data_IF_069939785822
#
_entry.id   IF_069939785822
#
_cell.length_a   1.000
_cell.length_b   1.000
_cell.length_c   1.000
_cell.angle_alpha   90.00
_cell.angle_beta   90.00
_cell.angle_gamma   90.00
#
_symmetry.space_group_name_H-M   'P 1'
#
loop_
_entity.id
_entity.type
_entity.pdbx_description
1 polymer ?
#
# COMPACT_ATOMS: atom_id res chain seq x y z
N UNK A 1 -0.81 -21.98 23.45
CA UNK A 1 -0.08 -23.46 23.65
C UNK A 1 -0.43 -23.60 25.37
N UNK A 2 -0.87 -24.32 25.85
CA UNK A 2 -0.67 -24.55 27.17
C UNK A 2 0.42 -25.80 27.08
N UNK A 3 1.21 -25.97 27.89
CA UNK A 3 2.16 -27.13 28.05
C UNK A 3 1.93 -27.10 29.82
N UNK A 4 1.82 -28.59 30.58
CA UNK A 4 2.00 -28.32 31.49
C UNK A 4 2.78 -29.82 32.03
N UNK A 5 3.16 -30.18 33.50
CA UNK A 5 3.27 -31.52 33.86
C UNK A 5 2.80 -32.11 34.29
N UNK A 6 2.57 -33.07 33.66
CA UNK A 6 1.67 -34.64 33.62
C UNK A 6 2.47 -35.73 34.71
N UNK A 7 1.93 -35.99 36.44
CA UNK A 7 2.60 -36.39 36.68
C UNK A 7 2.50 -38.20 36.58
N UNK A 8 3.25 -38.86 36.37
CA UNK A 8 3.06 -40.27 36.52
C UNK A 8 3.16 -41.11 37.07
N UNK A 9 2.12 -41.70 37.87
CA UNK A 9 2.22 -42.13 39.23
C UNK A 9 2.13 -43.93 39.27
N UNK A 10 3.49 -44.29 39.40
CA UNK A 10 4.17 -45.42 39.76
C UNK A 10 4.12 -45.74 41.18
N UNK A 11 3.25 -46.84 41.53
CA UNK A 11 3.78 -47.35 43.22
C UNK A 11 5.02 -47.75 43.35
N UNK A 12 5.79 -47.01 44.14
CA UNK A 12 6.83 -47.50 44.65
C UNK A 12 8.02 -47.01 43.69
N UNK A 13 7.85 -45.61 42.92
CA UNK A 13 9.14 -45.09 42.09
C UNK A 13 8.98 -43.67 42.05
N UNK A 14 10.19 -43.02 41.98
CA UNK A 14 10.00 -41.42 42.28
C UNK A 14 9.45 -40.49 41.45
N UNK A 15 9.09 -39.77 41.39
CA UNK A 15 7.87 -39.34 40.73
C UNK A 15 8.27 -38.75 39.69
N UNK A 16 7.71 -38.92 38.61
CA UNK A 16 8.32 -38.94 37.35
C UNK A 16 7.51 -37.88 36.48
N UNK A 17 7.68 -37.11 35.37
CA UNK A 17 6.69 -35.97 35.43
C UNK A 17 7.11 -36.62 33.50
N UNK A 18 6.06 -36.16 32.89
CA UNK A 18 5.62 -36.29 31.48
C UNK A 18 5.35 -34.77 31.27
N UNK A 19 5.88 -34.58 30.11
CA UNK A 19 5.55 -33.15 29.67
C UNK A 19 4.56 -33.12 28.53
N UNK A 20 3.41 -32.92 28.64
CA UNK A 20 2.59 -32.85 27.07
C UNK A 20 2.21 -31.43 26.50
N UNK A 21 2.56 -31.57 25.59
CA UNK A 21 1.92 -30.04 24.68
C UNK A 21 0.79 -30.20 23.82
N UNK A 22 -0.07 -29.32 24.76
CA UNK A 22 -1.13 -28.82 24.17
C UNK A 22 -0.62 -27.83 22.64
N UNK A 23 -1.63 -28.25 21.18
CA UNK A 23 -1.55 -27.43 20.31
C UNK A 23 -3.24 -27.10 19.95
N UNK A 24 -3.54 -25.89 19.59
CA UNK A 24 -4.68 -25.84 19.14
C UNK A 24 -4.54 -24.69 18.14
N UNK A 25 -5.49 -24.54 17.13
CA UNK A 25 -5.52 -23.79 16.41
C UNK A 25 -7.18 -22.61 16.69
N UNK A 26 -6.16 -20.96 16.91
CA UNK A 26 -7.52 -20.33 17.27
C UNK A 26 -8.33 -19.29 16.12
N UNK A 27 -9.39 -19.52 15.94
CA UNK A 27 -10.19 -18.58 14.76
C UNK A 27 -10.73 -17.47 15.32
N UNK A 28 -10.68 -16.85 14.24
CA UNK A 28 -11.91 -15.44 14.88
C UNK A 28 -12.39 -15.25 13.65
N UNK A 29 -13.73 -14.62 13.37
CA UNK A 29 -14.52 -14.25 12.64
C UNK A 29 -14.24 -12.44 12.80
N UNK A 30 -13.96 -12.52 11.71
CA UNK A 30 -13.08 -10.60 11.54
C UNK A 30 -13.71 -10.22 10.20
N UNK A 31 -14.38 -8.98 10.81
CA UNK A 31 -14.73 -7.81 9.83
C UNK A 31 -13.79 -6.68 8.67
N UNK A 32 -13.33 -6.88 7.69
CA UNK A 32 -12.64 -6.01 6.90
C UNK A 32 -13.38 -4.74 6.32
N UNK A 33 -13.24 -3.57 5.94
CA UNK A 33 -13.88 -2.70 5.46
C UNK A 33 -12.83 -1.68 4.69
N UNK A 34 -13.36 -1.81 3.25
CA UNK A 34 -12.54 -0.71 2.51
C UNK A 34 -13.59 0.07 2.04
N UNK A 35 -12.93 1.24 1.86
CA UNK A 35 -13.79 2.73 0.90
C UNK A 35 -12.98 3.28 0.30
N UNK A 36 -13.47 4.16 -0.95
CA UNK A 36 -12.57 4.54 -2.18
C UNK A 36 -13.59 5.81 -2.88
N UNK A 37 -13.53 6.94 -3.40
CA UNK A 37 -14.06 7.55 -4.21
C UNK A 37 -13.46 7.21 -5.91
N UNK A 38 -14.29 7.41 -6.45
CA UNK A 38 -14.30 6.71 -7.59
C UNK A 38 -15.33 8.20 -8.34
N UNK A 39 -13.85 8.23 -9.75
CA UNK A 39 -14.77 9.23 -10.74
C UNK A 39 -15.68 8.79 -11.29
N UNK A 40 -16.81 8.97 -12.27
CA UNK A 40 -17.77 8.40 -13.01
C UNK A 40 -17.21 9.06 -14.88
N UNK A 41 -16.16 9.09 -14.56
CA UNK A 41 -15.40 9.49 -16.23
C UNK A 41 -13.88 9.09 -16.38
N UNK A 42 -13.47 8.59 -17.84
CA UNK A 42 -11.63 8.57 -18.06
C UNK A 42 -11.81 10.04 -18.42
N UNK A 43 -10.32 10.48 -17.65
CA UNK A 43 -9.86 11.99 -18.22
C UNK A 43 -8.73 11.25 -19.09
N UNK A 44 -9.01 12.10 -20.11
CA UNK A 44 -7.32 11.82 -21.20
C UNK A 44 -6.69 12.62 -21.42
N UNK A 45 -5.87 13.59 -20.90
CA UNK A 45 -4.85 14.40 -21.64
C UNK A 45 -3.97 14.67 -22.73
N UNK A 46 -4.38 15.04 -23.81
CA UNK A 46 -3.80 14.95 -25.15
C UNK A 46 -3.17 15.92 -25.26
N UNK A 47 -2.02 16.17 -26.09
CA UNK A 47 -0.90 16.97 -26.02
C UNK A 47 -1.51 17.43 -27.45
N UNK A 48 -0.99 18.83 -27.73
CA UNK A 48 -1.80 19.58 -28.73
C UNK A 48 -0.18 19.42 -29.86
N UNK A 49 0.64 19.79 -29.29
CA UNK A 49 1.93 19.45 -29.94
C UNK A 49 2.36 21.23 -30.01
N UNK A 50 2.04 21.61 -29.39
CA UNK A 50 2.26 23.08 -28.43
C UNK A 50 3.15 23.04 -26.61
N UNK A 51 3.96 23.89 -26.82
CA UNK A 51 4.85 23.93 -25.98
C UNK A 51 5.48 25.16 -25.53
N UNK A 52 5.14 25.93 -24.19
CA UNK A 52 6.17 26.92 -23.80
C UNK A 52 7.41 26.42 -23.00
N UNK A 53 8.84 26.87 -22.72
CA UNK A 53 9.42 26.70 -22.15
C UNK A 53 9.89 28.00 -21.36
N UNK A 54 9.93 28.16 -20.09
CA UNK A 54 10.77 29.26 -19.47
C UNK A 54 12.38 28.88 -18.59
N UNK A 55 13.22 29.21 -18.52
CA UNK A 55 14.47 28.99 -18.08
C UNK A 55 14.70 29.95 -16.95
N UNK A 56 15.15 29.56 -15.66
CA UNK A 56 15.70 30.43 -14.41
C UNK A 56 16.90 29.77 -13.99
N UNK A 57 18.36 30.60 -14.13
CA UNK A 57 18.82 30.22 -14.03
C UNK A 57 19.40 31.00 -12.00
N UNK A 58 19.39 29.85 -11.34
CA UNK A 58 20.02 29.72 -9.98
C UNK A 58 21.55 29.91 -9.53
N UNK A 59 21.81 31.04 -9.43
CA UNK A 59 23.45 31.30 -9.02
C UNK A 59 23.70 31.04 -7.24
N UNK A 60 24.18 30.27 -6.88
CA UNK A 60 24.10 30.76 -5.41
C UNK A 60 22.65 30.83 -4.19
N UNK A 61 21.60 30.38 -4.58
CA UNK A 61 20.29 30.47 -4.12
C UNK A 61 19.54 31.48 -4.21
N UNK A 62 20.08 32.27 -5.30
CA UNK A 62 19.58 33.65 -6.04
C UNK A 62 18.75 33.36 -7.35
N UNK A 63 17.35 33.66 -7.93
CA UNK A 63 17.06 33.11 -8.89
C UNK A 63 16.75 34.29 -10.21
N UNK A 64 17.34 34.05 -11.37
CA UNK A 64 17.17 35.12 -12.41
C UNK A 64 16.41 34.98 -13.46
N UNK A 65 15.35 35.26 -13.60
CA UNK A 65 14.58 34.50 -15.13
C UNK A 65 15.36 34.92 -16.01
N UNK A 66 15.32 33.95 -16.92
CA UNK A 66 16.22 34.54 -18.04
C UNK A 66 15.23 34.64 -19.21
N UNK A 67 13.98 34.92 -19.51
CA UNK A 67 13.23 35.01 -20.30
C UNK A 67 11.98 35.47 -19.64
N UNK A 68 11.03 36.97 -19.84
CA UNK A 68 9.67 37.27 -19.17
C UNK A 68 9.04 36.94 -20.17
N UNK A 69 8.58 36.00 -20.30
CA UNK A 69 7.07 35.74 -20.37
C UNK A 69 6.00 35.04 -19.54
N UNK A 70 5.70 35.90 -19.28
CA UNK A 70 3.86 35.49 -18.06
C UNK A 70 3.01 34.73 -18.23
N UNK A 71 2.52 34.92 -19.27
CA UNK A 71 1.36 34.22 -19.80
C UNK A 71 1.76 32.60 -20.65
N UNK A 72 0.34 32.01 -20.22
CA UNK A 72 0.52 30.70 -21.35
C UNK A 72 0.05 30.98 -22.55
N UNK A 73 -1.17 31.66 -22.48
CA UNK A 73 -2.29 31.55 -23.09
C UNK A 73 -3.47 30.16 -24.10
N UNK A 74 -2.69 28.86 -22.58
CA UNK A 74 -3.65 27.78 -22.94
C UNK A 74 -4.46 28.46 -22.08
N UNK A 75 -5.60 27.65 -22.59
CA UNK A 75 -6.79 27.29 -21.43
C UNK A 75 -6.63 25.97 -20.56
N UNK A 76 -5.81 24.88 -21.00
CA UNK A 76 -5.99 23.16 -20.18
C UNK A 76 -4.31 23.39 -20.36
N UNK A 77 -3.82 22.97 -19.87
CA UNK A 77 -1.90 22.67 -20.08
C UNK A 77 -1.39 21.74 -18.90
N UNK A 78 -0.34 20.97 -18.80
CA UNK A 78 0.34 20.54 -18.26
C UNK A 78 2.12 20.99 -17.52
N UNK A 79 2.18 21.38 -16.70
CA UNK A 79 3.53 21.64 -16.24
C UNK A 79 4.77 20.27 -15.71
N UNK A 80 6.04 21.05 -16.33
CA UNK A 80 6.86 19.59 -15.60
C UNK A 80 8.06 20.81 -15.50
N UNK A 81 8.71 19.87 -14.60
CA UNK A 81 10.03 21.00 -13.96
C UNK A 81 11.05 20.29 -14.20
N UNK A 82 12.48 20.63 -14.60
CA UNK A 82 13.16 20.06 -14.67
C UNK A 82 14.50 20.92 -14.16
N UNK A 83 15.22 20.20 -13.17
CA UNK A 83 16.47 21.26 -12.18
C UNK A 83 17.63 20.66 -12.84
N UNK A 84 18.79 21.33 -13.73
CA UNK A 84 19.97 21.05 -14.04
C UNK A 84 21.27 21.37 -13.46
N UNK A 85 21.70 20.87 -12.65
CA UNK A 85 22.38 21.26 -11.55
C UNK A 85 24.40 21.30 -11.57
N UNK A 86 25.23 22.04 -11.74
CA UNK A 86 26.39 21.95 -12.50
C UNK A 86 26.88 21.48 -11.31
N UNK A 87 27.60 20.46 -11.55
CA UNK A 87 28.03 19.42 -10.79
C UNK A 87 29.47 19.55 -11.19
N UNK A 88 30.73 20.51 -10.29
CA UNK A 88 32.07 20.28 -10.39
C UNK A 88 33.15 18.95 -9.64
N UNK A 89 33.88 18.49 -10.72
CA UNK A 89 34.17 17.26 -10.04
C UNK A 89 34.99 17.11 -9.01
N UNK A 90 35.15 16.39 -7.81
CA UNK A 90 35.69 16.57 -6.68
C UNK A 90 35.52 17.67 -5.59
N UNK A 91 34.06 18.71 -5.89
CA UNK A 91 33.62 19.34 -5.20
C UNK A 91 32.18 19.23 -5.00
N UNK A 92 31.39 18.27 -5.90
CA UNK A 92 30.55 18.46 -5.69
C UNK A 92 29.11 19.70 -6.24
N UNK A 93 27.82 19.66 -5.59
CA UNK A 93 27.35 20.98 -6.15
C UNK A 93 27.99 22.08 -6.58
N UNK A 94 27.83 22.94 -7.50
CA UNK A 94 28.56 24.70 -7.63
C UNK A 94 27.91 25.47 -6.89
N UNK A 95 26.58 25.14 -6.98
CA UNK A 95 25.79 26.56 -6.44
C UNK A 95 25.01 27.29 -7.80
N UNK A 96 25.22 26.31 -8.70
CA UNK A 96 24.68 27.49 -10.09
C UNK A 96 23.87 25.81 -10.47
N UNK A 97 22.76 26.32 -11.17
CA UNK A 97 21.38 25.42 -11.71
C UNK A 97 20.74 26.03 -12.43
N UNK A 98 19.91 25.64 -13.58
CA UNK A 98 19.01 25.86 -14.34
C UNK A 98 17.83 25.16 -14.14
N UNK A 99 17.04 25.51 -13.84
CA UNK A 99 15.69 25.48 -13.95
C UNK A 99 14.73 25.51 -15.24
N UNK A 100 14.19 24.61 -15.22
CA UNK A 100 13.47 24.71 -16.93
C UNK A 100 12.01 24.53 -16.57
N UNK A 101 11.21 25.21 -16.98
CA UNK A 101 9.30 24.63 -16.65
C UNK A 101 8.80 24.99 -17.72
N UNK A 102 8.55 23.24 -18.38
CA UNK A 102 8.05 23.04 -19.57
C UNK A 102 6.38 23.30 -19.53
N UNK A 103 6.04 23.93 -19.98
CA UNK A 103 4.42 24.07 -19.96
C UNK A 103 3.81 23.53 -21.25
N UNK A 104 2.87 22.22 -21.03
CA UNK A 104 2.42 21.84 -22.61
C UNK A 104 1.23 21.84 -22.95
N UNK A 105 0.39 22.49 -23.90
CA UNK A 105 -0.81 22.86 -24.33
C UNK A 105 -1.15 20.97 -24.18
N UNK A 106 -2.65 20.79 -23.48
CA UNK A 106 -3.41 19.69 -23.54
C UNK A 106 -4.58 19.79 -23.68
N UNK A 107 -5.34 19.32 -24.45
CA UNK A 107 -6.89 19.12 -24.47
C UNK A 107 -7.36 18.21 -23.73
N UNK A 108 -8.01 18.64 -23.13
CA UNK A 108 -9.23 17.52 -21.69
C UNK A 108 -10.16 16.75 -22.33
N UNK A 109 -10.24 15.26 -23.07
CA UNK A 109 -10.83 14.89 -23.02
C UNK A 109 -11.29 14.01 -22.02
N UNK A 110 -13.13 14.02 -21.86
CA UNK A 110 -14.00 13.88 -20.40
C UNK A 110 -14.85 12.50 -21.19
N UNK A 111 -14.52 11.24 -21.02
CA UNK A 111 -15.60 10.15 -21.85
C UNK A 111 -16.30 9.54 -20.46
N UNK A 112 -17.40 9.73 -20.29
CA UNK A 112 -18.13 9.17 -19.38
C UNK A 112 -18.12 7.35 -19.17
N UNK A 113 -18.15 6.75 -17.98
CA UNK A 113 -17.84 5.32 -17.43
C UNK A 113 -19.16 4.93 -17.61
N UNK A 114 -19.52 3.53 -17.77
CA UNK A 114 -20.53 3.08 -17.11
C UNK A 114 -20.41 2.78 -15.62
N UNK A 115 -21.95 3.16 -14.79
CA UNK A 115 -21.43 3.09 -13.36
C UNK A 115 -20.94 1.19 -13.16
N UNK A 116 -21.51 0.15 -13.61
CA UNK A 116 -20.77 -1.52 -14.19
C UNK A 116 -19.43 -0.95 -13.90
N UNK A 117 -18.70 -0.44 -14.46
CA UNK A 117 -17.19 -0.37 -15.03
C UNK A 117 -16.75 0.36 -13.81
N UNK A 118 -17.28 1.59 -13.37
CA UNK A 118 -16.50 2.27 -11.76
C UNK A 118 -16.76 1.49 -10.55
N UNK A 119 -18.15 0.53 -10.74
CA UNK A 119 -17.97 -0.55 -9.13
C UNK A 119 -17.33 -1.38 -9.68
N UNK A 120 -16.89 -2.26 -10.91
CA UNK A 120 -15.79 -3.11 -10.70
C UNK A 120 -14.69 -2.78 -10.78
N UNK A 121 -14.24 -1.94 -11.37
CA UNK A 121 -12.54 -1.24 -11.32
C UNK A 121 -12.50 -0.70 -9.21
N UNK A 122 -13.90 -0.27 -8.77
CA UNK A 122 -13.45 0.05 -7.27
C UNK A 122 -13.26 -1.27 -6.51
N UNK A 123 -14.29 -2.12 -6.69
CA UNK A 123 -14.31 -3.68 -5.96
C UNK A 123 -12.85 -4.48 -6.33
N UNK A 124 -12.39 -4.27 -6.98
CA UNK A 124 -10.86 -4.75 -7.34
C UNK A 124 -9.71 -4.27 -6.36
N UNK A 125 -10.04 -2.89 -6.75
CA UNK A 125 -9.15 -2.18 -5.63
C UNK A 125 -8.95 -2.73 -4.04
N UNK A 126 -10.45 -2.10 -3.96
CA UNK A 126 -11.06 -2.19 -2.59
C UNK A 126 -10.35 -3.92 -1.64
N UNK A 127 -10.53 -4.83 -2.89
CA UNK A 127 -9.87 -6.27 -2.40
C UNK A 127 -9.05 -6.60 -2.25
N UNK A 128 -8.08 -5.59 -3.33
CA UNK A 128 -6.66 -5.73 -3.44
C UNK A 128 -6.23 -4.63 -1.57
N UNK A 129 -6.48 -4.15 -1.26
CA UNK A 129 -6.70 -2.90 -0.05
C UNK A 129 -6.45 -3.98 1.20
N UNK A 130 -8.07 -4.74 1.03
CA UNK A 130 -8.32 -5.78 2.22
C UNK A 130 -7.17 -6.85 2.05
N UNK A 131 -7.52 -7.37 1.17
CA UNK A 131 -6.50 -8.53 0.99
C UNK A 131 -4.99 -8.67 1.02
N UNK A 132 -4.52 -7.21 1.65
CA UNK A 132 -2.96 -6.96 2.04
C UNK A 132 -3.05 -7.03 4.04
N UNK A 133 -3.95 -6.61 4.30
CA UNK A 133 -4.40 -6.73 5.52
C UNK A 133 -4.68 -8.62 5.99
N UNK A 134 -5.08 -9.35 5.18
CA UNK A 134 -5.17 -10.54 5.90
C UNK A 134 -4.31 -11.28 6.41
N UNK A 135 -4.60 -12.27 7.02
CA UNK A 135 -3.78 -13.50 7.47
C UNK A 135 -3.84 -14.27 6.33
N UNK A 136 -2.46 -15.21 6.58
CA UNK A 136 -2.30 -16.00 5.13
C UNK A 136 -3.15 -16.63 4.91
N UNK A 137 -4.13 -17.80 6.00
CA UNK A 137 -4.75 -19.06 5.74
C UNK A 137 -6.28 -18.36 6.16
N UNK A 138 -6.52 -16.81 6.26
CA UNK A 138 -7.81 -16.26 5.84
C UNK A 138 -8.85 -16.53 4.94
N UNK A 139 -10.31 -17.15 5.33
CA UNK A 139 -11.50 -17.89 4.40
C UNK A 139 -12.07 -16.78 4.52
N UNK A 140 -12.55 -16.40 3.05
CA UNK A 140 -13.91 -15.40 3.21
C UNK A 140 -15.03 -16.34 3.36
N UNK A 141 -15.77 -15.53 4.37
CA UNK A 141 -17.27 -16.12 4.40
C UNK A 141 -18.34 -15.30 3.70
N UNK A 142 -18.44 -13.90 3.90
CA UNK A 142 -19.42 -12.86 2.99
C UNK A 142 -18.43 -11.96 1.97
N UNK A 143 -19.48 -11.38 1.47
CA UNK A 143 -19.11 -10.16 0.75
C UNK A 143 -20.35 -8.94 0.61
N UNK A 144 -20.09 -7.79 0.76
CA UNK A 144 -21.23 -6.92 0.61
C UNK A 144 -20.88 -5.64 0.09
N UNK A 145 -20.94 -5.12 -0.92
CA UNK A 145 -20.38 -3.79 -1.51
C UNK A 145 -21.89 -2.93 -1.61
N UNK A 146 -21.43 -1.75 -0.98
CA UNK A 146 -22.01 -0.60 -1.10
C UNK A 146 -21.70 0.20 -1.92
N UNK A 147 -22.90 1.23 -2.45
CA UNK A 147 -22.30 2.29 -3.13
C UNK A 147 -23.00 3.35 -3.16
N UNK A 148 -22.41 4.69 -2.97
CA UNK A 148 -23.10 6.28 -2.69
C UNK A 148 -22.76 7.11 -3.60
N UNK A 149 -23.92 8.03 -4.46
CA UNK A 149 -23.25 9.03 -5.22
C UNK A 149 -23.21 10.36 -4.15
N UNK A 150 -21.54 10.62 -4.54
CA UNK A 150 -21.40 11.87 -3.37
C UNK A 150 -21.70 13.25 -4.51
N UNK A 151 -21.85 13.19 -6.05
CA UNK A 151 -22.01 14.43 -6.49
C UNK A 151 -22.41 13.30 -8.13
N UNK A 152 -22.53 14.11 -9.40
CA UNK A 152 -23.16 13.72 -10.58
C UNK A 152 -21.87 13.01 -11.10
N UNK A 153 -20.31 13.79 -10.47
CA UNK A 153 -19.22 12.59 -11.43
C UNK A 153 -18.12 11.72 -10.06
N UNK A 154 -19.01 11.48 -9.18
CA UNK A 154 -17.93 11.13 -8.26
C UNK A 154 -19.21 10.08 -7.15
N UNK A 155 -18.78 9.01 -7.31
CA UNK A 155 -19.07 7.58 -6.72
C UNK A 155 -18.14 7.12 -5.55
N UNK A 156 -18.64 7.14 -3.90
CA UNK A 156 -18.12 6.41 -3.14
C UNK A 156 -18.60 5.04 -2.68
N UNK A 157 -17.77 3.77 -3.08
CA UNK A 157 -17.55 2.84 -2.62
C UNK A 157 -17.29 2.06 -1.49
N UNK A 158 -18.56 1.36 -0.90
CA UNK A 158 -17.87 0.55 0.12
C UNK A 158 -17.44 -0.92 0.45
N UNK A 159 -16.37 -1.77 0.83
CA UNK A 159 -16.99 -3.44 0.37
C UNK A 159 -16.08 -3.78 1.87
N UNK A 160 -17.56 -4.30 1.82
CA UNK A 160 -17.17 -5.05 3.52
C UNK A 160 -17.51 -6.69 3.47
N UNK A 161 -16.05 -7.63 3.90
CA UNK A 161 -16.02 -8.80 3.25
C UNK A 161 -15.39 -9.59 4.82
N UNK A 162 -16.15 -10.56 5.05
CA UNK A 162 -16.22 -10.87 6.52
C UNK A 162 -14.83 -12.22 5.89
N UNK A 163 -14.29 -12.69 7.47
CA UNK A 163 -13.56 -14.08 7.36
C UNK A 163 -13.75 -14.45 8.52
N UNK A 164 -12.79 -15.87 8.28
CA UNK A 164 -12.17 -16.90 9.25
C UNK A 164 -10.90 -16.56 9.22
N UNK A 165 -10.04 -16.17 10.46
CA UNK A 165 -8.80 -16.11 10.18
C UNK A 165 -8.04 -16.64 11.38
N UNK A 166 -6.67 -17.36 10.95
CA UNK A 166 -5.96 -17.81 11.97
C UNK A 166 -5.28 -17.15 12.83
N UNK A 167 -5.77 -16.53 14.40
CA UNK A 167 -5.05 -15.23 14.82
C UNK A 167 -3.81 -15.64 15.99
N UNK A 168 -3.60 -16.84 15.78
CA UNK A 168 -2.71 -17.68 16.70
C UNK A 168 -1.40 -17.71 16.65
N UNK A 169 -0.21 -17.45 16.70
CA UNK A 169 1.00 -18.15 16.67
C UNK A 169 1.73 -19.22 18.05
N UNK A 170 1.70 -19.94 17.58
CA UNK A 170 2.90 -20.65 18.42
C UNK A 170 4.16 -20.51 18.90
N UNK A 171 4.31 -20.70 20.35
CA UNK A 171 5.31 -19.95 20.89
C UNK A 171 5.94 -21.31 21.49
N UNK A 172 6.90 -21.56 21.11
CA UNK A 172 7.68 -22.39 21.80
C UNK A 172 7.99 -22.03 23.45
N UNK A 173 7.78 -22.82 24.94
CA UNK A 173 8.87 -22.47 25.90
C UNK A 173 9.74 -22.72 25.74
N UNK A 174 10.53 -21.91 26.59
CA UNK A 174 12.42 -23.07 26.74
C UNK A 174 12.57 -23.84 27.16
N UNK A 175 11.59 -24.67 28.02
CA UNK A 175 11.52 -25.91 28.49
C UNK A 175 11.62 -27.11 26.88
N UNK A 176 10.93 -26.39 25.91
CA UNK A 176 10.70 -27.39 24.70
C UNK A 176 11.98 -27.14 24.10
N UNK A 177 12.94 -26.02 24.09
CA UNK A 177 13.89 -25.88 23.33
C UNK A 177 15.42 -26.35 23.91
N UNK A 178 15.38 -26.84 25.20
CA UNK A 178 16.28 -27.72 25.78
C UNK A 178 16.18 -28.92 25.59
N UNK A 179 15.02 -30.00 25.28
CA UNK A 179 14.62 -31.16 25.16
C UNK A 179 14.67 -31.72 23.15
N UNK A 180 14.47 -30.16 22.68
CA UNK A 180 15.28 -30.62 21.45
C UNK A 180 16.64 -30.68 21.22
N UNK A 181 17.42 -29.88 21.74
CA UNK A 181 18.59 -29.75 21.82
C UNK A 181 19.22 -31.33 22.13
N UNK A 182 18.85 -31.77 23.56
CA UNK A 182 18.88 -33.31 23.79
C UNK A 182 18.99 -34.44 22.65
N UNK A 183 18.07 -34.49 21.65
CA UNK A 183 17.72 -35.34 20.76
C UNK A 183 18.55 -34.90 19.48
N UNK A 184 19.12 -34.03 19.11
CA UNK A 184 20.13 -33.31 18.08
C UNK A 184 21.72 -34.11 18.66
N UNK A 185 21.94 -34.51 19.69
CA UNK A 185 23.42 -34.93 20.06
C UNK A 185 23.30 -36.11 20.40
N UNK A 186 22.39 -36.92 19.88
CA UNK A 186 22.21 -38.58 20.42
C UNK A 186 22.51 -39.49 18.63
N UNK A 187 22.38 -38.59 17.68
CA UNK A 187 22.94 -39.56 16.12
C UNK A 187 24.14 -38.98 15.72
#
# INVERSE_FOLDING_TARGET
MISGKVPLFKEGEEEQYMYTHASGIIEAYTTHKAKGRYRTYYQSDIFSGKEKRRYTLELFGKEFPLFINHDTGYEDYNVYEKRYELHIPFRGYSGIALNTVTIQEVSRNREPLSLEAVIDFAENELEEKISKELMYDASLINRELKYNYIDDETVEVELIMDFIEKIGTEKLTEETEELNIVDKQTD
#
